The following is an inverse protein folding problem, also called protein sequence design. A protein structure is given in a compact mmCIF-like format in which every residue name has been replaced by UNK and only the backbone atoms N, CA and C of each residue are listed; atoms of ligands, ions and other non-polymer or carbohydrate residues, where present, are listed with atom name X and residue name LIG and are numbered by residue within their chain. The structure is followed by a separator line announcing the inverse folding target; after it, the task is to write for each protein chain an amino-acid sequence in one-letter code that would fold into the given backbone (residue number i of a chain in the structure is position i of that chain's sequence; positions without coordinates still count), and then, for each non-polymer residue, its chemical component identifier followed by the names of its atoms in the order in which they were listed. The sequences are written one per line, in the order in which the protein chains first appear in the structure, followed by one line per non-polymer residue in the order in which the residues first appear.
data_IF_292810598365
#
_entry.id   IF_292810598365
#
_cell.length_a   1.000
_cell.length_b   1.000
_cell.length_c   1.000
_cell.angle_alpha   90.00
_cell.angle_beta   90.00
_cell.angle_gamma   90.00
#
_symmetry.space_group_name_H-M   'P 1'
#
loop_
_entity.id
_entity.type
_entity.pdbx_description
1 polymer ?
#
# COMPACT_ATOMS: atom_id res chain seq x y z
N UNK A 1 -14.45 -10.30 -10.26
CA UNK A 1 -12.95 -9.49 -9.75
C UNK A 1 -11.81 -9.98 -9.56
N UNK A 2 -10.79 -9.70 -10.63
CA UNK A 2 -9.72 -10.92 -10.99
C UNK A 2 -8.84 -10.65 -9.23
N UNK A 3 -8.51 -11.44 -8.83
CA UNK A 3 -7.58 -11.24 -7.72
C UNK A 3 -6.31 -11.95 -7.54
N UNK A 4 -5.16 -11.55 -7.78
CA UNK A 4 -3.73 -12.03 -8.17
C UNK A 4 -3.38 -11.52 -6.79
N UNK A 5 -1.94 -11.84 -6.21
CA UNK A 5 -0.88 -11.12 -5.01
C UNK A 5 0.60 -12.47 -5.35
N UNK A 6 1.01 -11.19 -5.06
CA UNK A 6 3.01 -11.95 -5.23
C UNK A 6 3.23 -11.78 -4.34
N UNK A 7 3.89 -13.16 -3.43
CA UNK A 7 4.82 -13.43 -2.40
C UNK A 7 6.20 -14.00 -2.87
N UNK A 8 6.96 -13.23 -1.60
CA UNK A 8 8.08 -14.55 -2.25
C UNK A 8 7.68 -16.34 -1.69
N UNK A 9 9.11 -17.08 -1.96
CA UNK A 9 8.92 -18.26 -2.26
C UNK A 9 8.86 -18.51 -1.13
N UNK A 10 9.52 -18.04 -0.06
CA UNK A 10 9.17 -18.45 1.43
C UNK A 10 7.61 -17.82 2.29
N UNK A 11 7.11 -17.25 1.51
CA UNK A 11 5.99 -16.65 1.48
C UNK A 11 5.66 -15.82 3.04
N UNK A 12 6.95 -15.47 3.54
CA UNK A 12 6.79 -14.42 4.28
C UNK A 12 6.89 -13.03 4.17
N UNK A 13 6.82 -12.83 2.84
CA UNK A 13 6.72 -11.29 2.47
C UNK A 13 5.71 -11.69 0.98
N UNK A 14 5.09 -10.39 1.19
CA UNK A 14 4.11 -10.20 0.38
C UNK A 14 4.28 -8.55 -0.32
N UNK A 15 5.20 -8.45 -1.81
CA UNK A 15 5.04 -7.71 -2.53
C UNK A 15 3.96 -6.49 -3.33
N UNK A 16 2.84 -7.58 -3.54
CA UNK A 16 1.48 -7.03 -3.82
C UNK A 16 0.16 -7.68 -3.69
N UNK A 17 -0.78 -7.44 -4.04
CA UNK A 17 -2.16 -7.90 -3.85
C UNK A 17 -3.10 -7.26 -4.72
N UNK A 18 -3.32 -7.75 -5.99
CA UNK A 18 -4.43 -7.03 -6.49
C UNK A 18 -5.91 -7.61 -6.07
N UNK A 19 -6.58 -6.31 -7.28
CA UNK A 19 -8.33 -6.58 -7.21
C UNK A 19 -8.64 -5.79 -8.28
N UNK A 20 -8.77 -6.53 -9.42
CA UNK A 20 -9.04 -6.05 -10.80
C UNK A 20 -10.49 -5.93 -11.08
N UNK A 21 -11.22 -5.16 -11.61
CA UNK A 21 -12.94 -5.15 -11.93
C UNK A 21 -12.74 -4.47 -13.20
N UNK A 22 -11.75 -3.71 -13.97
CA UNK A 22 -11.48 -3.08 -15.13
C UNK A 22 -10.54 -3.15 -15.89
N UNK A 23 -9.79 -4.40 -16.69
CA UNK A 23 -8.94 -4.36 -17.38
C UNK A 23 -8.28 -3.36 -18.13
N UNK A 24 -9.47 -2.57 -18.51
CA UNK A 24 -9.12 -1.85 -19.76
C UNK A 24 -8.58 -0.53 -19.10
N UNK A 25 -8.65 -0.12 -17.88
CA UNK A 25 -8.55 0.99 -17.20
C UNK A 25 -7.22 0.86 -16.19
N UNK A 26 -6.12 1.74 -16.01
CA UNK A 26 -5.17 1.51 -14.87
C UNK A 26 -5.26 1.13 -13.62
N UNK A 27 -4.75 0.66 -12.51
CA UNK A 27 -4.82 0.34 -11.57
C UNK A 27 -4.61 1.62 -10.70
N UNK A 28 -5.16 1.84 -8.94
CA UNK A 28 -4.80 2.51 -8.06
C UNK A 28 -3.50 2.01 -7.16
N UNK A 29 -2.67 2.09 -6.83
CA UNK A 29 -1.96 1.77 -5.93
C UNK A 29 -1.78 2.44 -4.45
N UNK A 30 -2.23 1.93 -3.70
CA UNK A 30 -2.02 2.00 -2.55
C UNK A 30 -0.45 1.64 -1.62
N UNK A 31 -0.01 2.32 -1.00
CA UNK A 31 1.40 1.63 -0.31
C UNK A 31 0.57 1.89 1.25
N UNK A 32 0.88 0.45 1.85
CA UNK A 32 0.29 0.61 3.33
C UNK A 32 1.55 0.21 4.26
N UNK A 33 1.69 0.16 5.65
CA UNK A 33 2.22 -0.47 6.82
C UNK A 33 3.32 -1.23 6.16
N UNK A 34 2.50 -2.61 6.66
CA UNK A 34 3.05 -4.10 6.27
C UNK A 34 1.55 -4.73 5.96
N UNK A 35 1.57 -5.97 5.10
CA UNK A 35 0.54 -7.01 4.89
C UNK A 35 0.50 -7.74 6.29
N UNK A 36 -0.99 -7.76 6.28
CA UNK A 36 -1.66 -8.84 7.57
C UNK A 36 -1.51 -10.29 6.57
N UNK A 37 -0.85 -10.86 7.64
CA UNK A 37 -1.36 -12.87 7.36
C UNK A 37 -2.53 -13.05 7.21
N UNK A 38 -3.15 -12.47 7.11
CA UNK A 38 -4.88 -12.67 6.60
C UNK A 38 -5.04 -13.10 5.26
N UNK A 39 -5.50 -14.34 4.89
CA UNK A 39 -6.30 -15.35 3.62
C UNK A 39 -6.11 -14.57 2.72
N UNK A 40 -5.40 -14.50 1.40
CA UNK A 40 -4.89 -13.66 0.25
C UNK A 40 -6.79 -13.47 -0.56
N UNK A 41 -7.83 -14.09 0.02
CA UNK A 41 -9.12 -14.23 -0.62
C UNK A 41 -9.73 -13.45 0.07
N UNK A 42 -9.86 -12.97 0.83
CA UNK A 42 -10.84 -12.23 1.82
C UNK A 42 -10.23 -10.74 1.63
N UNK A 43 -11.34 -9.53 1.47
CA UNK A 43 -10.85 -8.14 1.18
C UNK A 43 -11.50 -7.78 3.34
N UNK A 44 -9.97 -7.56 3.65
CA UNK A 44 -10.39 -6.92 5.23
C UNK A 44 -10.88 -5.23 4.92
N UNK A 45 -11.40 -4.92 5.81
CA UNK A 45 -11.91 -3.44 6.06
C UNK A 45 -10.85 -2.31 5.34
N UNK A 46 -9.77 -2.61 5.29
CA UNK A 46 -8.58 -1.81 4.35
C UNK A 46 -9.03 -1.89 2.93
N UNK A 47 -8.75 -2.88 2.50
CA UNK A 47 -8.85 -3.66 1.35
C UNK A 47 -10.04 -2.75 0.56
N UNK A 48 -11.47 -3.27 1.34
CA UNK A 48 -12.79 -2.72 0.90
C UNK A 48 -12.62 -1.11 0.98
N UNK A 49 -12.05 -0.63 1.60
CA UNK A 49 -12.24 0.95 1.46
C UNK A 49 -11.07 1.44 0.79
N UNK A 50 -10.09 0.62 0.05
CA UNK A 50 -9.05 1.37 -0.99
C UNK A 50 -9.83 0.94 -2.34
N UNK A 51 -10.42 -0.31 -2.30
CA UNK A 51 -11.18 -0.80 -3.59
C UNK A 51 -12.16 0.67 -3.86
N UNK A 52 -12.89 1.12 -3.16
CA UNK A 52 -14.37 2.41 -2.53
C UNK A 52 -13.47 3.36 -3.44
N UNK A 53 -12.37 3.69 -2.67
CA UNK A 53 -11.74 4.98 -3.27
C UNK A 53 -10.94 4.54 -4.86
N UNK A 54 -10.49 4.15 -4.87
CA UNK A 54 -10.10 3.69 -6.38
C UNK A 54 -11.13 3.68 -7.50
N UNK A 55 -12.65 2.96 -7.46
CA UNK A 55 -13.34 3.08 -7.99
C UNK A 55 -14.70 4.56 -8.21
N UNK A 56 -14.61 5.30 -6.66
CA UNK A 56 -14.74 6.71 -7.28
C UNK A 56 -13.75 7.75 -7.64
N UNK A 57 -12.75 7.19 -7.86
CA UNK A 57 -11.45 7.97 -8.82
C UNK A 57 -11.79 7.26 -10.26
N UNK A 58 -12.12 6.54 -10.24
CA UNK A 58 -12.59 6.08 -12.32
C UNK A 58 -11.44 4.92 -12.26
N UNK A 59 -10.36 4.16 -11.39
CA UNK A 59 -9.31 3.68 -11.69
C UNK A 59 -10.35 1.40 -12.32
N UNK A 60 -9.52 1.11 -12.73
CA UNK A 60 -10.16 -0.33 -12.93
C UNK A 60 -9.40 -1.43 -11.77
N UNK A 61 -8.58 -1.03 -10.74
CA UNK A 61 -8.30 -1.63 -10.13
C UNK A 61 -7.97 -1.42 -9.00
N UNK A 62 -7.12 -2.29 -7.71
CA UNK A 62 -6.38 -1.41 -6.84
C UNK A 62 -5.00 -2.66 -7.06
N UNK A 63 -3.89 -2.08 -6.24
CA UNK A 63 -2.99 -2.59 -6.34
C UNK A 63 -2.61 -1.86 -4.78
N UNK A 64 -2.22 -3.20 -3.64
CA UNK A 64 -1.82 -3.35 -2.26
C UNK A 64 -0.43 -3.35 -2.55
N UNK A 65 0.69 -2.50 -1.90
CA UNK A 65 2.05 -2.61 -1.59
C UNK A 65 1.76 -2.26 -0.70
N UNK A 66 2.86 -2.26 0.28
CA UNK A 66 3.28 -1.72 2.02
C UNK A 66 4.92 -1.28 1.84
N UNK A 67 5.51 -0.47 3.10
CA UNK A 67 7.03 -0.28 2.78
C UNK A 67 7.41 -1.19 3.15
N UNK A 68 6.76 -2.22 4.26
CA UNK A 68 7.51 -3.43 4.75
C UNK A 68 6.97 -4.62 4.03
N UNK A 69 7.64 -5.79 3.36
CA UNK A 69 6.91 -6.67 2.94
C UNK A 69 6.26 -8.09 4.01
N UNK A 70 7.29 -8.02 4.60
CA UNK A 70 6.66 -8.78 5.90
C UNK A 70 5.64 -9.02 6.35
N UNK A 71 4.98 -10.00 6.34
CA UNK A 71 3.86 -10.34 6.70
C UNK A 71 3.43 -10.52 8.05
N UNK A 72 2.50 -9.81 8.93
CA UNK A 72 2.14 -9.49 10.28
C UNK A 72 0.83 -9.00 10.22
N UNK A 73 -0.15 -9.85 11.55
CA UNK A 73 -1.20 -9.09 11.89
C UNK A 73 -0.97 -7.46 12.61
N UNK A 74 0.22 -7.77 13.54
CA UNK A 74 0.44 -7.16 14.40
C UNK A 74 1.69 -6.67 14.12
N UNK A 75 1.90 -4.94 13.58
CA UNK A 75 2.56 -4.47 12.81
C UNK A 75 4.00 -4.91 14.20
N UNK A 76 4.04 -4.88 15.64
CA UNK A 76 4.72 -5.01 16.30
C UNK A 76 6.08 -6.44 16.15
N UNK A 77 5.40 -7.53 15.52
CA UNK A 77 5.89 -8.37 14.98
C UNK A 77 6.82 -8.34 13.53
N UNK A 78 6.13 -7.41 12.61
CA UNK A 78 6.88 -6.83 11.21
C UNK A 78 7.93 -5.38 12.58
N UNK A 79 8.02 -5.06 12.97
CA UNK A 79 9.32 -4.11 13.45
C UNK A 79 10.35 -5.22 14.43
N UNK A 80 10.24 -6.67 14.70
CA UNK A 80 10.80 -7.28 15.63
C UNK A 80 11.11 -7.99 14.28
N UNK A 81 11.12 -8.15 12.77
CA UNK A 81 11.74 -9.12 12.06
C UNK A 81 13.15 -8.91 11.81
N UNK A 82 13.73 -9.96 11.35
CA UNK A 82 15.69 -9.35 10.96
C UNK A 82 15.29 -8.56 10.25
N UNK A 83 14.54 -9.02 8.43
CA UNK A 83 14.68 -8.02 7.94
C UNK A 83 12.76 -7.97 7.11
N UNK A 84 12.09 -6.82 7.66
CA UNK A 84 11.12 -6.55 7.66
C UNK A 84 10.61 -6.13 6.31
N UNK A 85 11.71 -5.34 5.78
CA UNK A 85 11.76 -4.41 4.38
C UNK A 85 11.40 -5.81 3.28
N UNK A 86 11.93 -6.85 3.17
CA UNK A 86 11.70 -8.04 2.30
C UNK A 86 12.53 -7.91 0.79
N UNK A 87 13.73 -8.80 0.79
CA UNK A 87 15.01 -8.48 -0.13
C UNK A 87 14.07 -7.84 -1.60
N UNK A 88 13.02 -7.81 -2.03
CA UNK A 88 13.25 -8.05 -3.56
C UNK A 88 11.86 -6.59 -3.56
N UNK A 89 11.26 -5.56 -1.79
CA UNK A 89 10.14 -4.95 -2.02
C UNK A 89 10.73 -3.46 -2.73
N UNK A 90 11.65 -2.94 -2.55
CA UNK A 90 12.32 -2.13 -3.03
C UNK A 90 11.66 -2.22 -4.98
N UNK A 91 12.27 -2.88 -5.55
CA UNK A 91 12.25 -3.63 -6.73
C UNK A 91 10.60 -3.88 -7.07
N UNK A 92 9.77 -4.38 -6.40
CA UNK A 92 8.39 -4.57 -6.41
C UNK A 92 7.66 -2.50 -6.69
N UNK A 93 8.24 -1.96 -5.32
CA UNK A 93 7.31 -0.57 -5.26
C UNK A 93 7.65 0.52 -6.39
N UNK A 94 8.57 0.01 -7.06
CA UNK A 94 9.37 0.94 -8.35
C UNK A 94 8.33 0.61 -9.46
N UNK A 95 8.37 -0.64 -9.83
CA UNK A 95 7.60 -1.73 -10.72
C UNK A 95 6.34 -1.26 -10.64
N UNK A 96 5.50 -1.47 -9.67
CA UNK A 96 4.21 -1.18 -9.65
C UNK A 96 3.58 -0.07 -9.58
N UNK A 97 4.85 1.40 -9.33
CA UNK A 97 4.21 2.70 -9.04
C UNK A 97 4.41 3.70 -10.79
N UNK A 98 5.34 2.88 -11.60
CA UNK A 98 5.52 2.86 -12.95
C UNK A 98 4.68 2.72 -13.47
N UNK A 99 3.77 1.75 -13.42
CA UNK A 99 2.70 1.13 -14.01
C UNK A 99 1.37 1.89 -13.73
N UNK A 100 1.42 2.34 -11.79
CA UNK A 100 0.30 2.80 -11.68
C UNK A 100 -0.11 4.36 -12.11
N UNK A 101 -1.73 3.87 -12.43
CA UNK A 101 -2.32 5.82 -12.38
C UNK A 101 -1.95 6.54 -11.57
N UNK A 102 -2.08 6.42 -10.41
CA UNK A 102 -2.08 6.89 -9.08
C UNK A 102 -1.48 5.88 -8.09
N UNK A 103 -0.54 6.65 -7.43
CA UNK A 103 0.04 6.27 -6.07
C UNK A 103 -0.60 6.55 -4.74
N UNK A 104 -0.59 6.02 -3.94
CA UNK A 104 -1.28 6.97 -2.71
C UNK A 104 -1.10 6.21 -1.75
N UNK A 105 0.14 7.19 -0.80
CA UNK A 105 0.64 6.79 0.63
C UNK A 105 0.09 7.01 1.60
N UNK A 106 -0.47 5.53 2.63
CA UNK A 106 -1.47 5.27 3.33
C UNK A 106 -1.13 4.24 4.60
N UNK A 107 0.38 4.78 4.98
CA UNK A 107 0.92 3.75 5.82
C UNK A 107 0.99 4.06 7.45
N UNK A 108 -0.12 5.32 7.60
CA UNK A 108 -0.08 5.66 9.35
C UNK A 108 1.52 6.07 9.68
N UNK A 109 0.89 6.57 10.97
CA UNK A 109 1.78 7.26 11.85
C UNK A 109 3.09 6.46 11.87
N UNK A 110 3.37 5.19 11.96
CA UNK A 110 4.41 4.14 12.21
C UNK A 110 5.80 3.94 10.94
N UNK A 111 5.34 4.93 9.84
CA UNK A 111 5.77 4.93 8.21
C UNK A 111 7.43 5.15 9.06
N UNK A 112 7.52 5.64 9.62
CA UNK A 112 9.13 6.39 10.26
C UNK A 112 9.95 5.22 10.44
N UNK A 113 9.65 3.91 10.82
CA UNK A 113 10.27 2.90 10.85
C UNK A 113 11.29 2.58 10.11
N UNK A 114 12.81 2.42 10.99
CA UNK A 114 13.63 2.33 9.83
C UNK A 114 14.18 3.74 8.98
N UNK A 115 13.55 4.55 9.03
CA UNK A 115 13.43 5.90 8.10
C UNK A 115 12.46 5.68 7.07
N UNK A 116 11.89 4.23 6.77
CA UNK A 116 11.33 3.35 5.36
C UNK A 116 10.74 4.60 4.84
N UNK A 117 9.67 5.19 5.68
CA UNK A 117 8.76 6.38 4.93
C UNK A 117 9.49 7.30 4.03
N UNK A 118 10.55 8.10 4.53
CA UNK A 118 11.28 9.04 3.51
C UNK A 118 12.10 8.20 2.53
N UNK A 119 12.45 6.77 2.81
CA UNK A 119 13.22 5.83 1.75
C UNK A 119 12.28 5.73 0.22
N UNK A 120 11.07 5.34 1.15
CA UNK A 120 10.15 5.03 -0.16
C UNK A 120 9.50 6.46 -0.67
N UNK A 121 9.36 7.59 -0.15
CA UNK A 121 8.88 8.39 -1.02
C UNK A 121 9.80 9.24 -1.71
N UNK A 122 11.33 8.63 -1.69
CA UNK A 122 12.31 9.38 -2.47
C UNK A 122 12.24 8.09 -3.81
N UNK A 123 12.32 7.60 -3.35
CA UNK A 123 12.07 5.91 -4.19
C UNK A 123 10.38 6.13 -5.27
N UNK A 124 9.56 6.63 -4.88
CA UNK A 124 8.27 7.40 -5.71
C UNK A 124 7.82 7.94 -5.66
N UNK A 125 8.34 8.85 -6.94
CA UNK A 125 8.27 10.38 -7.05
C UNK A 125 6.27 10.84 -7.36
N UNK A 126 5.98 11.88 -6.78
CA UNK A 126 4.47 12.19 -7.06
C UNK A 126 3.87 11.49 -5.78
N UNK A 127 4.24 11.19 -5.05
CA UNK A 127 3.08 10.18 -3.87
C UNK A 127 1.77 11.18 -3.44
N UNK A 128 0.64 10.71 -3.73
CA UNK A 128 -0.79 11.52 -2.80
C UNK A 128 -0.82 10.66 -1.93
N UNK A 129 -1.70 11.50 -1.08
CA UNK A 129 -2.20 10.57 0.02
C UNK A 129 -3.57 11.33 0.32
N UNK A 130 -4.42 10.69 1.43
CA UNK A 130 -5.87 11.45 1.60
C UNK A 130 -5.81 11.88 2.80
N UNK A 131 -4.98 12.06 3.94
CA UNK A 131 -4.52 13.06 4.49
C UNK A 131 -3.60 13.25 5.20
N UNK A 132 -2.96 13.85 5.77
CA UNK A 132 -1.62 13.87 6.50
C UNK A 132 -1.95 14.10 8.29
N UNK A 133 -0.94 13.18 8.93
CA UNK A 133 -1.47 13.22 10.08
C UNK A 133 -0.77 14.03 11.11
N UNK A 134 -0.77 14.49 12.28
CA UNK A 134 0.20 15.47 12.96
C UNK A 134 1.74 15.11 12.61
N UNK A 135 1.86 14.29 12.98
CA UNK A 135 3.52 13.14 12.81
C UNK A 135 4.16 13.58 11.46
N UNK A 136 3.45 14.19 10.66
CA UNK A 136 4.01 14.09 8.96
C UNK A 136 3.50 12.62 8.41
N UNK A 137 2.70 11.80 8.90
CA UNK A 137 2.96 10.94 7.82
C UNK A 137 1.59 10.91 7.65
N UNK A 138 1.53 10.15 5.95
CA UNK A 138 0.03 10.00 5.36
C UNK A 138 -1.03 9.27 6.42
N UNK A 139 -2.40 9.75 6.39
CA UNK A 139 -2.93 8.71 7.43
C UNK A 139 -3.58 7.41 6.51
N UNK A 140 -3.48 6.33 7.62
CA UNK A 140 -4.44 5.11 7.39
C UNK A 140 -5.62 5.36 6.55
N UNK A 141 -6.13 4.84 5.65
CA UNK A 141 -7.23 4.92 4.57
C UNK A 141 -8.88 4.58 5.44
N UNK A 142 -8.77 3.31 6.35
CA UNK A 142 -9.77 3.24 7.12
C UNK A 142 -10.77 4.15 7.49
N UNK A 143 -10.11 5.29 8.02
CA UNK A 143 -10.94 6.01 8.59
C UNK A 143 -11.03 7.50 8.10
N UNK A 144 -10.87 7.49 6.57
CA UNK A 144 -10.80 8.82 5.65
C UNK A 144 -12.41 8.35 5.43
N UNK A 145 -12.69 9.95 5.37
CA UNK A 145 -14.17 9.30 4.64
C UNK A 145 -14.30 9.19 2.98
N UNK A 146 -15.31 8.32 2.74
CA UNK A 146 -15.41 8.03 1.22
C UNK A 146 -14.94 9.17 0.04
N UNK A 147 -15.62 9.96 0.05
CA UNK A 147 -15.47 11.51 -0.69
C UNK A 147 -14.02 11.76 -0.92
N UNK A 148 -13.24 11.52 0.04
CA UNK A 148 -12.14 11.87 0.38
C UNK A 148 -10.96 11.92 -1.39
N UNK A 149 -10.47 12.99 -1.71
CA UNK A 149 -10.02 13.22 -3.15
C UNK A 149 -8.21 12.86 -2.47
N UNK A 150 -7.49 12.34 -3.25
CA UNK A 150 -5.97 12.18 -3.37
C UNK A 150 -5.68 13.70 -3.02
N UNK A 151 -4.58 13.93 -2.16
CA UNK A 151 -3.86 15.22 -2.35
C UNK A 151 -2.31 15.20 -2.61
N UNK A 152 -1.79 16.05 -3.13
CA UNK A 152 -0.15 16.06 -3.26
C UNK A 152 0.22 15.73 -1.96
N UNK A 153 1.24 14.25 -1.21
CA UNK A 153 1.92 14.33 -0.71
C UNK A 153 3.41 14.71 -0.54
N UNK A 154 4.20 16.15 0.18
CA UNK A 154 5.04 16.22 0.57
C UNK A 154 6.14 15.83 1.69
N UNK A 155 6.57 14.82 1.61
CA UNK A 155 7.44 14.23 2.28
C UNK A 155 8.96 15.21 2.96
#
# INVERSE_FOLDING_TARGET
MKTDAKLSECRQYRYALWRTWDDSKPYAMFVGLNPSTADETDDDPTIRRCIGFAKDWGYGGLCMANLFAYRATDPSNMFSAQDPIGPQNDVWLERLAKDAGIVVAAWGNHGGHLGRSKIVSALIPNLQCLKVNKSGEPAHPLYQPSTAKPIAFHA
#
